data_IF_672369190809
#
_entry.id   IF_672369190809
#
_cell.length_a   1.000
_cell.length_b   1.000
_cell.length_c   1.000
_cell.angle_alpha   90.00
_cell.angle_beta   90.00
_cell.angle_gamma   90.00
#
_symmetry.space_group_name_H-M   'P 1'
#
loop_
_entity.id
_entity.type
_entity.pdbx_description
1 polymer ?
#
# COMPACT_ATOMS: atom_id res chain seq x y z
N UNK A 1 2.70 18.82 5.71
CA UNK A 1 2.71 17.49 4.59
C UNK A 1 1.65 16.30 5.42
N UNK A 2 0.81 16.20 4.28
CA UNK A 2 -0.21 15.41 4.66
C UNK A 2 0.10 13.95 5.17
N UNK A 3 1.65 13.29 4.34
CA UNK A 3 2.17 12.00 4.62
C UNK A 3 3.14 12.21 4.80
N UNK A 4 4.39 11.54 5.07
CA UNK A 4 5.88 11.08 5.49
C UNK A 4 5.93 9.76 5.63
N UNK A 5 6.90 9.44 4.40
CA UNK A 5 7.79 7.85 4.75
C UNK A 5 8.78 8.09 5.22
N UNK A 6 9.52 7.45 6.86
CA UNK A 6 10.78 7.46 7.54
C UNK A 6 10.97 6.05 7.09
N UNK A 7 12.53 6.52 6.62
CA UNK A 7 13.28 5.28 6.40
C UNK A 7 13.37 4.00 7.52
N UNK A 8 13.00 3.11 7.67
CA UNK A 8 13.43 1.81 9.10
C UNK A 8 14.44 1.40 8.41
N UNK A 9 14.75 0.22 7.33
CA UNK A 9 15.66 -0.58 7.28
C UNK A 9 15.43 -0.87 5.97
N UNK A 10 16.11 -1.78 6.01
CA UNK A 10 15.59 -2.81 4.38
C UNK A 10 15.75 -4.39 4.69
N UNK A 11 15.11 -5.26 3.57
CA UNK A 11 15.50 -6.74 3.85
C UNK A 11 16.43 -7.09 2.82
N UNK A 12 17.01 -7.85 4.09
CA UNK A 12 18.90 -8.46 3.22
C UNK A 12 18.34 -8.83 1.81
N UNK A 13 19.06 -8.55 0.96
CA UNK A 13 19.44 -8.46 -0.71
C UNK A 13 17.94 -8.17 -0.84
N UNK A 14 17.25 -7.22 -0.37
CA UNK A 14 15.53 -6.91 -0.70
C UNK A 14 15.39 -5.19 -1.07
N UNK A 15 13.88 -5.15 -0.98
CA UNK A 15 14.10 -3.47 -1.15
C UNK A 15 14.09 -3.30 0.51
N UNK A 16 14.46 -1.68 0.25
CA UNK A 16 14.07 -0.64 2.05
C UNK A 16 12.38 -0.74 2.03
N UNK A 17 12.11 -0.72 3.46
CA UNK A 17 10.70 -0.63 4.12
C UNK A 17 10.67 0.57 4.96
N UNK A 18 9.85 1.34 4.90
CA UNK A 18 9.16 2.40 5.85
C UNK A 18 8.30 2.51 6.91
N UNK A 19 8.34 3.44 7.56
CA UNK A 19 7.60 3.97 8.80
C UNK A 19 6.76 5.20 7.94
N UNK A 20 5.34 4.57 7.76
CA UNK A 20 4.30 5.89 7.54
C UNK A 20 4.40 6.50 8.46
N UNK A 21 3.78 8.48 8.57
CA UNK A 21 3.31 8.99 9.02
C UNK A 21 2.50 9.93 8.54
N UNK A 22 0.94 9.77 9.04
CA UNK A 22 0.05 10.50 8.15
C UNK A 22 -0.66 11.73 9.23
N UNK A 23 -1.16 12.77 8.85
CA UNK A 23 -1.04 13.93 9.60
C UNK A 23 -0.51 13.87 11.11
N UNK A 24 1.29 14.09 10.70
CA UNK A 24 1.36 13.84 11.69
C UNK A 24 2.08 12.80 13.13
N UNK A 25 0.84 11.88 12.64
CA UNK A 25 0.89 10.72 13.68
C UNK A 25 1.34 9.31 12.78
N UNK A 26 2.12 8.62 13.44
CA UNK A 26 2.67 7.23 13.00
C UNK A 26 1.30 6.38 12.83
N UNK A 27 1.18 5.87 11.64
CA UNK A 27 0.36 4.60 11.51
C UNK A 27 1.31 3.30 11.98
N UNK A 28 0.26 2.93 12.81
CA UNK A 28 0.92 1.61 13.43
C UNK A 28 0.71 0.30 13.24
N UNK A 29 1.71 -1.20 13.22
CA UNK A 29 1.58 -2.52 13.09
C UNK A 29 1.98 -2.81 11.90
N UNK A 30 2.34 -2.11 10.86
CA UNK A 30 2.51 -2.33 9.62
C UNK A 30 4.36 -1.59 8.94
N UNK A 31 4.87 -1.71 8.43
CA UNK A 31 5.76 -1.15 7.53
C UNK A 31 5.42 -1.01 6.24
N UNK A 32 5.83 0.25 5.10
CA UNK A 32 5.46 0.07 3.71
C UNK A 32 6.57 0.22 3.04
N UNK A 33 5.89 0.09 1.32
CA UNK A 33 7.21 0.17 0.93
C UNK A 33 7.46 1.34 0.10
N UNK A 34 8.05 1.70 -0.77
CA UNK A 34 8.29 3.39 -1.47
C UNK A 34 7.11 3.36 -2.24
N UNK A 35 6.69 2.48 -3.16
CA UNK A 35 5.68 2.85 -3.82
C UNK A 35 4.25 3.10 -3.73
N UNK A 36 3.82 4.23 -3.84
CA UNK A 36 2.59 5.04 -3.45
C UNK A 36 1.94 5.90 -4.51
N UNK A 37 0.84 5.83 -4.58
CA UNK A 37 0.37 6.99 -5.54
C UNK A 37 -0.42 8.20 -5.08
N UNK A 38 -1.04 8.90 -5.29
CA UNK A 38 -1.81 10.12 -4.24
C UNK A 38 -2.72 10.11 -5.64
N UNK A 39 -4.02 9.97 -4.96
CA UNK A 39 -5.30 10.22 -6.09
C UNK A 39 -5.83 10.78 -5.86
N UNK A 40 -7.53 11.28 -6.58
CA UNK A 40 -8.59 12.15 -6.21
C UNK A 40 -7.25 13.43 -5.71
N UNK A 41 -6.50 13.99 -6.63
CA UNK A 41 -5.97 15.57 -5.99
C UNK A 41 -5.50 15.40 -4.65
N UNK A 42 -4.93 14.36 -4.44
CA UNK A 42 -4.00 14.25 -2.84
C UNK A 42 -4.56 13.70 -1.72
N UNK A 43 -6.42 13.89 -1.82
CA UNK A 43 -7.21 13.00 -0.91
C UNK A 43 -6.70 11.89 -0.42
N UNK A 44 -6.61 10.78 -0.95
CA UNK A 44 -6.29 9.70 -1.15
C UNK A 44 -4.85 9.06 -1.35
N UNK A 45 -3.99 8.43 -0.14
CA UNK A 45 -2.58 7.69 -0.61
C UNK A 45 -3.16 6.41 -0.80
N UNK A 46 -3.02 5.93 -2.13
CA UNK A 46 -2.55 4.11 -2.32
C UNK A 46 -1.18 3.82 -1.80
N UNK A 47 -0.45 2.80 -1.25
CA UNK A 47 0.43 2.80 -0.62
C UNK A 47 0.53 1.24 -0.71
N UNK A 48 2.02 0.57 -1.18
CA UNK A 48 2.30 -0.94 -0.89
C UNK A 48 2.37 -1.02 0.76
N UNK A 49 1.65 -2.02 1.34
CA UNK A 49 1.74 -2.00 2.72
C UNK A 49 2.26 -3.71 3.02
N UNK A 50 3.15 -3.88 3.94
CA UNK A 50 3.88 -5.41 3.44
C UNK A 50 3.37 -5.72 5.18
N UNK A 51 3.41 -7.05 4.81
CA UNK A 51 2.90 -7.95 6.09
C UNK A 51 3.90 -8.99 6.72
N UNK A 52 5.47 -9.01 6.43
CA UNK A 52 6.24 -9.50 6.99
C UNK A 52 7.52 -9.30 6.25
N UNK A 53 8.47 -8.78 6.67
CA UNK A 53 9.94 -8.64 6.08
C UNK A 53 10.89 -9.79 6.92
N UNK A 54 9.80 -11.60 6.64
CA UNK A 54 10.94 -12.51 6.75
C UNK A 54 11.07 -12.76 5.53
N UNK A 55 12.60 -12.88 4.92
CA UNK A 55 13.10 -12.77 3.54
C UNK A 55 12.40 -14.60 3.70
N UNK A 56 12.46 -15.56 4.27
CA UNK A 56 12.20 -16.66 3.91
C UNK A 56 10.44 -17.15 3.29
N UNK A 57 9.82 -16.37 4.18
CA UNK A 57 8.75 -16.46 3.88
C UNK A 57 8.54 -15.13 2.22
N UNK A 58 8.97 -15.00 2.01
CA UNK A 58 9.09 -13.90 0.83
C UNK A 58 8.00 -12.45 0.73
N UNK A 59 7.95 -11.83 -0.26
CA UNK A 59 6.89 -10.72 0.26
C UNK A 59 5.77 -10.79 0.46
N UNK A 60 5.12 -10.46 1.11
CA UNK A 60 3.54 -11.10 1.64
C UNK A 60 3.13 -9.35 1.73
N UNK A 61 2.40 -8.41 0.72
CA UNK A 61 1.75 -7.64 0.48
C UNK A 61 0.70 -7.39 0.41
N UNK A 62 0.25 -5.80 0.18
CA UNK A 62 -1.16 -5.80 -0.52
C UNK A 62 -1.20 -4.01 -0.13
N UNK A 63 -2.69 -3.37 -1.13
CA UNK A 63 -2.23 -2.25 -1.50
C UNK A 63 -3.17 -1.64 0.02
N UNK A 64 -3.06 -0.85 0.92
CA UNK A 64 -3.53 0.12 1.80
C UNK A 64 -4.05 1.14 1.11
N UNK A 65 -5.13 1.77 1.31
CA UNK A 65 -5.74 3.10 0.59
C UNK A 65 -5.92 4.21 2.05
N UNK A 66 -5.48 5.46 2.17
CA UNK A 66 -5.40 5.89 3.37
C UNK A 66 -6.43 6.85 2.47
N UNK A 67 -7.33 7.37 3.34
CA UNK A 67 -8.45 9.03 3.27
C UNK A 67 -7.77 9.80 3.98
N UNK A 68 -6.82 10.44 3.82
CA UNK A 68 -5.94 11.67 4.12
C UNK A 68 -6.58 12.39 4.86
N UNK A 69 -7.95 13.04 4.61
CA UNK A 69 -8.90 14.05 5.18
C UNK A 69 -9.49 13.41 6.29
N UNK A 70 -9.93 12.34 6.33
CA UNK A 70 -10.69 11.60 7.45
C UNK A 70 -9.90 11.10 8.36
N UNK A 71 -9.18 10.53 7.49
CA UNK A 71 -7.91 9.61 8.75
C UNK A 71 -8.36 8.01 8.82
N UNK A 72 -8.84 7.84 8.02
CA UNK A 72 -9.52 6.44 7.60
C UNK A 72 -8.27 5.47 6.63
N UNK A 73 -8.19 3.96 6.61
CA UNK A 73 -7.48 3.15 6.26
C UNK A 73 -8.47 2.27 5.28
N UNK A 74 -8.50 2.06 4.37
CA UNK A 74 -9.21 0.49 3.90
C UNK A 74 -7.93 -0.35 3.21
N UNK A 75 -7.83 -1.89 3.55
CA UNK A 75 -6.84 -2.11 2.58
C UNK A 75 -7.56 -3.55 1.93
N UNK A 76 -6.53 -4.01 0.55
CA UNK A 76 -7.19 -5.13 -0.30
C UNK A 76 -6.43 -5.91 0.53
N UNK A 77 -6.65 -6.80 -0.65
CA UNK A 77 -7.07 -8.48 -0.67
C UNK A 77 -5.00 -8.70 -0.86
N UNK A 78 -4.66 -9.39 0.08
CA UNK A 78 -3.23 -9.83 0.67
C UNK A 78 -2.61 -10.40 -1.08
N UNK A 79 -1.87 -10.05 -1.39
CA UNK A 79 -0.99 -11.01 -2.27
C UNK A 79 0.48 -11.54 -1.77
N UNK A 80 0.73 -12.88 -2.17
CA UNK A 80 1.79 -14.02 -1.18
C UNK A 80 2.64 -13.83 -2.60
N UNK A 81 3.59 -13.96 -2.12
CA UNK A 81 5.16 -14.06 -2.89
C UNK A 81 4.85 -12.80 -3.73
N UNK A 82 4.63 -12.02 -3.54
CA UNK A 82 4.24 -10.43 -4.84
C UNK A 82 4.32 -9.53 -4.16
N UNK A 83 4.57 -8.28 -4.83
CA UNK A 83 4.19 -6.75 -4.81
C UNK A 83 2.77 -6.29 -5.48
N UNK A 84 2.61 -5.19 -5.17
CA UNK A 84 1.89 -4.55 -5.48
C UNK A 84 2.19 -3.08 -5.67
N UNK A 85 2.10 -2.73 -7.11
CA UNK A 85 2.17 -1.38 -7.30
C UNK A 85 1.49 -0.69 -8.49
N UNK A 86 2.00 0.43 -8.99
CA UNK A 86 1.47 1.28 -10.27
C UNK A 86 -0.11 1.45 -9.82
N UNK A 87 -0.45 1.95 -8.44
CA UNK A 87 -1.81 2.24 -8.42
C UNK A 87 -2.44 3.77 -9.28
N UNK A 88 -3.63 3.71 -9.67
CA UNK A 88 -4.05 4.84 -10.57
C UNK A 88 -5.89 4.46 -10.26
N UNK A 89 -6.15 5.73 -10.10
CA UNK A 89 -7.87 5.74 -10.10
C UNK A 89 -7.68 6.78 -11.33
N UNK A 90 -8.98 6.24 -12.01
CA UNK A 90 -9.77 6.88 -13.55
C UNK A 90 -11.17 6.65 -13.51
N UNK A 91 -11.72 7.32 -14.16
CA UNK A 91 -13.29 7.15 -14.21
C UNK A 91 -13.78 6.19 -13.18
N UNK A 92 -13.88 6.32 -11.98
CA UNK A 92 -14.16 5.58 -10.75
C UNK A 92 -13.44 4.37 -10.86
N UNK A 93 -12.53 4.16 -11.58
CA UNK A 93 -11.92 2.42 -11.24
C UNK A 93 -10.62 2.25 -10.99
N UNK A 94 -10.50 1.98 -9.66
CA UNK A 94 -8.91 1.79 -9.54
C UNK A 94 -8.17 0.65 -9.68
N UNK A 95 -7.48 0.55 -10.60
CA UNK A 95 -6.23 -0.19 -10.96
C UNK A 95 -4.91 -0.18 -10.15
N UNK A 96 -4.23 -1.62 -10.15
CA UNK A 96 -2.85 -1.82 -9.61
C UNK A 96 -2.42 -3.11 -10.03
N UNK A 97 -1.22 -2.98 -10.34
CA UNK A 97 -0.33 -4.33 -10.62
C UNK A 97 -0.29 -5.28 -9.27
N UNK A 98 -0.11 -6.64 -9.20
CA UNK A 98 0.28 -7.72 -8.97
C UNK A 98 1.49 -7.93 -9.35
N UNK A 99 2.84 -7.96 -8.81
CA UNK A 99 3.90 -8.39 -9.64
C UNK A 99 4.66 -9.08 -8.63
N UNK A 100 4.61 -10.71 -9.11
CA UNK A 100 5.43 -11.82 -8.87
C UNK A 100 6.57 -12.37 -9.91
N UNK A 101 7.88 -11.16 -8.87
CA UNK A 101 9.57 -11.99 -9.55
C UNK A 101 9.91 -13.29 -9.42
N UNK A 102 9.47 -13.95 -9.24
CA UNK A 102 9.53 -15.53 -9.39
C UNK A 102 9.47 -16.06 -10.54
N UNK A 103 8.31 -15.63 -11.34
CA UNK A 103 8.26 -15.76 -12.63
C UNK A 103 8.28 -14.85 -13.54
N UNK A 104 8.09 -13.46 -13.60
CA UNK A 104 8.08 -12.18 -14.06
C UNK A 104 6.77 -12.29 -14.62
N UNK A 105 5.66 -12.85 -13.25
CA UNK A 105 3.91 -12.76 -13.76
C UNK A 105 3.63 -11.02 -13.51
N UNK A 106 3.17 -10.60 -14.00
CA UNK A 106 2.08 -8.90 -13.69
C UNK A 106 1.21 -9.08 -13.85
N UNK A 107 0.27 -9.10 -13.08
CA UNK A 107 -1.76 -9.48 -13.25
C UNK A 107 -1.86 -7.71 -12.95
N UNK A 108 -3.03 -7.20 -13.68
CA UNK A 108 -3.54 -5.66 -13.36
C UNK A 108 -4.90 -6.43 -12.71
N UNK A 109 -5.39 -5.80 -11.57
CA UNK A 109 -6.50 -5.94 -11.04
C UNK A 109 -7.36 -4.61 -11.84
N UNK A 110 -8.27 -4.60 -11.06
CA UNK A 110 -9.33 -3.36 -11.64
C UNK A 110 -10.66 -3.70 -10.07
N UNK A 111 -10.95 -2.64 -9.86
CA UNK A 111 -11.77 -2.30 -8.14
C UNK A 111 -12.39 -1.46 -8.55
N UNK A 112 -14.33 -1.28 -8.86
CA UNK A 112 -14.70 -0.32 -8.80
C UNK A 112 -14.61 0.32 -7.35
N UNK A 113 -14.08 1.90 -7.72
CA UNK A 113 -14.25 2.28 -6.47
C UNK A 113 -15.15 2.65 -5.43
N UNK A 114 -16.59 2.84 -5.91
CA UNK A 114 -17.50 2.86 -4.83
C UNK A 114 -17.86 1.74 -4.23
N UNK A 115 -17.25 -0.05 -4.52
CA UNK A 115 -17.36 -0.82 -3.98
C UNK A 115 -16.27 -1.23 -2.94
N UNK A 116 -15.47 0.13 -2.55
CA UNK A 116 -14.39 0.20 -1.76
C UNK A 116 -15.20 0.65 -0.13
N UNK A 117 -15.69 -0.13 0.41
CA UNK A 117 -16.51 0.48 1.28
C UNK A 117 -16.12 0.38 3.09
N UNK A 118 -14.66 -0.81 3.15
CA UNK A 118 -14.22 -1.23 4.39
C UNK A 118 -13.24 -0.51 4.94
N UNK A 119 -13.58 1.06 5.22
CA UNK A 119 -12.81 1.40 5.73
C UNK A 119 -12.91 1.80 7.63
N UNK A 120 -11.56 1.64 8.10
CA UNK A 120 -11.48 1.59 9.35
C UNK A 120 -10.52 3.01 9.61
N UNK A 121 -10.36 3.38 10.82
CA UNK A 121 -9.44 4.29 11.85
C UNK A 121 -7.67 3.72 11.29
N UNK A 122 -7.50 4.66 10.82
CA UNK A 122 -5.88 4.74 10.33
C UNK A 122 -4.66 4.25 11.42
N UNK A 123 -5.22 4.91 12.40
CA UNK A 123 -4.45 4.35 14.12
C UNK A 123 -5.32 3.35 14.81
N UNK A 124 -5.65 2.29 14.40
CA UNK A 124 -6.05 1.18 15.17
C UNK A 124 -5.29 -0.13 14.59
#
# INVERSE_FOLDING_TARGET
>A
MQYELKYLSEIKFGPAYYLLTVADKKVPNFVYGFTRSELQDGRYLAIEEWLTTDYQKGPITRVAIFDLENKLVTRLATVKKGFVDSFKLKNNIFTYNKTYHGNGKVVESEIDWNLITQWSDAYL
#
